data_IF_111420331426
#
_entry.id   IF_111420331426
#
_cell.length_a   1.000
_cell.length_b   1.000
_cell.length_c   1.000
_cell.angle_alpha   90.00
_cell.angle_beta   90.00
_cell.angle_gamma   90.00
#
_symmetry.space_group_name_H-M   'P 1'
#
loop_
_entity.id
_entity.type
_entity.pdbx_description
1 polymer ?
#
# COMPACT_ATOMS: atom_id res chain seq x y z
N UNK A 1 -29.91 12.86 -60.62
CA UNK A 1 -30.91 13.69 -60.55
C UNK A 1 -31.97 12.98 -59.86
N UNK A 2 -32.21 13.92 -58.68
CA UNK A 2 -31.51 14.52 -57.50
C UNK A 2 -32.31 14.26 -56.02
N UNK A 3 -31.66 14.76 -55.24
CA UNK A 3 -31.56 14.04 -53.93
C UNK A 3 -33.14 15.22 -53.04
N UNK A 4 -33.42 14.57 -51.94
CA UNK A 4 -33.91 15.62 -50.93
C UNK A 4 -33.49 15.81 -49.59
N UNK A 5 -33.00 17.02 -49.51
CA UNK A 5 -32.41 17.65 -48.76
C UNK A 5 -33.19 17.67 -47.17
N UNK A 6 -32.31 17.06 -46.26
CA UNK A 6 -32.67 17.87 -45.15
C UNK A 6 -31.57 19.12 -44.30
N UNK A 7 -32.25 20.32 -44.29
CA UNK A 7 -30.86 21.14 -44.33
C UNK A 7 -31.07 21.73 -42.65
N UNK A 8 -29.65 22.25 -42.18
CA UNK A 8 -28.97 23.07 -41.03
C UNK A 8 -30.02 23.39 -40.40
N UNK A 9 -29.69 23.13 -38.76
CA UNK A 9 -29.91 24.71 -38.45
C UNK A 9 -28.49 24.29 -36.98
N UNK A 10 -27.57 24.59 -36.75
CA UNK A 10 -27.04 25.21 -35.47
C UNK A 10 -27.04 26.52 -35.10
N UNK A 11 -27.62 27.27 -34.09
CA UNK A 11 -26.71 27.55 -33.02
C UNK A 11 -27.13 27.56 -31.42
N UNK A 12 -26.03 27.52 -30.17
CA UNK A 12 -24.95 28.92 -29.68
C UNK A 12 -24.09 28.80 -29.03
N UNK A 13 -23.49 29.20 -29.28
CA UNK A 13 -21.97 29.40 -27.96
C UNK A 13 -22.52 30.32 -27.14
N UNK A 14 -22.16 30.35 -25.98
CA UNK A 14 -21.76 31.70 -24.94
C UNK A 14 -20.92 30.99 -23.60
N UNK A 15 -19.36 31.85 -24.18
CA UNK A 15 -18.81 31.97 -23.19
C UNK A 15 -19.24 33.15 -22.02
N UNK A 16 -18.69 33.10 -21.24
CA UNK A 16 -17.71 33.69 -20.04
C UNK A 16 -17.87 33.87 -18.73
N UNK A 17 -17.12 33.51 -17.93
CA UNK A 17 -15.85 33.79 -17.23
C UNK A 17 -16.62 34.28 -15.93
N UNK A 18 -15.26 33.95 -15.01
CA UNK A 18 -14.96 34.37 -13.93
C UNK A 18 -16.27 34.92 -12.49
N UNK A 19 -15.84 34.56 -11.21
CA UNK A 19 -15.72 35.27 -10.04
C UNK A 19 -15.42 34.89 -8.90
N UNK A 20 -14.28 34.76 -8.22
CA UNK A 20 -14.05 33.91 -6.25
C UNK A 20 -14.51 34.47 -5.80
N UNK A 21 -15.33 33.49 -4.89
CA UNK A 21 -15.21 34.29 -3.04
C UNK A 21 -15.36 33.10 -2.38
N UNK A 22 -14.14 33.15 -1.38
CA UNK A 22 -13.73 31.98 -0.13
C UNK A 22 -14.34 32.08 0.95
N UNK A 23 -15.31 31.13 1.78
CA UNK A 23 -15.15 30.88 3.19
C UNK A 23 -15.28 29.37 3.60
N UNK A 24 -15.05 28.74 3.64
CA UNK A 24 -14.33 28.55 5.32
C UNK A 24 -15.68 27.78 5.96
N UNK A 25 -15.24 26.72 7.02
CA UNK A 25 -13.99 26.10 7.83
C UNK A 25 -14.96 25.02 8.28
N UNK A 26 -14.48 23.83 8.22
CA UNK A 26 -13.44 23.34 9.72
C UNK A 26 -13.07 21.58 9.50
N UNK A 27 -11.60 21.35 9.34
CA UNK A 27 -11.35 20.59 9.82
C UNK A 27 -10.94 20.08 10.80
N UNK A 28 -11.19 19.00 11.56
CA UNK A 28 -11.28 19.09 13.29
C UNK A 28 -10.23 17.77 13.07
N UNK A 29 -9.05 17.65 13.67
CA UNK A 29 -8.33 16.16 13.95
C UNK A 29 -7.04 16.38 14.04
N UNK A 30 -6.01 16.95 14.90
CA UNK A 30 -4.70 16.83 14.44
C UNK A 30 -3.67 16.72 14.03
N UNK A 31 -2.67 17.34 13.20
CA UNK A 31 -1.71 17.12 12.93
C UNK A 31 -0.46 16.63 14.21
N UNK A 32 -0.22 15.57 14.89
CA UNK A 32 1.17 14.68 15.40
C UNK A 32 2.26 15.53 14.95
N UNK A 33 2.46 16.78 15.58
CA UNK A 33 3.62 17.28 14.84
C UNK A 33 4.81 16.55 14.95
N UNK A 34 6.07 16.63 14.01
CA UNK A 34 7.53 16.44 14.40
C UNK A 34 7.70 15.82 15.70
N UNK A 35 7.96 14.59 16.07
CA UNK A 35 9.03 14.66 17.72
C UNK A 35 10.63 15.25 17.25
N UNK A 36 10.95 15.99 17.94
CA UNK A 36 12.04 16.73 18.03
C UNK A 36 12.95 15.41 18.59
N UNK A 37 13.43 15.44 17.57
CA UNK A 37 15.07 14.17 18.35
C UNK A 37 15.88 15.25 18.60
N UNK A 38 15.84 14.99 20.11
CA UNK A 38 16.99 15.78 20.67
C UNK A 38 18.34 14.79 20.95
N UNK A 39 19.28 15.54 20.04
CA UNK A 39 20.69 15.21 19.66
C UNK A 39 21.27 16.04 20.58
N UNK A 40 21.53 14.64 21.81
CA UNK A 40 22.55 15.28 22.70
C UNK A 40 24.32 15.25 22.27
N UNK A 41 24.63 17.03 21.77
CA UNK A 41 25.89 17.42 21.18
C UNK A 41 26.92 16.63 22.73
N UNK A 42 27.56 15.73 22.64
CA UNK A 42 28.67 15.29 23.23
C UNK A 42 29.44 16.21 22.86
N UNK A 43 30.63 17.48 23.38
CA UNK A 43 31.63 17.68 22.89
C UNK A 43 32.95 16.53 22.64
N UNK A 44 33.36 16.76 21.88
CA UNK A 44 34.54 16.03 21.53
C UNK A 44 36.17 17.08 21.45
N UNK A 45 36.93 17.53 21.92
CA UNK A 45 37.89 17.70 21.60
C UNK A 45 38.76 17.83 20.21
N UNK A 46 39.07 19.30 19.30
CA UNK A 46 39.89 18.86 18.46
C UNK A 46 41.30 17.99 18.76
N UNK A 47 41.20 17.02 17.68
CA UNK A 47 42.62 16.17 17.54
C UNK A 47 42.53 16.31 15.66
N UNK A 48 43.58 17.27 15.29
CA UNK A 48 44.20 16.68 14.11
C UNK A 48 44.62 15.31 13.68
N UNK A 49 43.88 14.62 12.58
CA UNK A 49 44.86 13.97 12.19
C UNK A 49 43.83 13.45 10.79
N UNK A 50 44.27 12.75 9.54
CA UNK A 50 43.77 12.51 8.58
C UNK A 50 43.09 11.15 8.39
N UNK A 51 42.21 11.48 7.35
CA UNK A 51 41.59 9.76 7.27
C UNK A 51 39.86 9.69 7.25
N UNK A 52 39.16 10.11 7.29
CA UNK A 52 38.02 9.85 7.45
C UNK A 52 36.99 10.01 6.22
N UNK A 53 37.11 9.37 5.04
CA UNK A 53 35.99 9.41 4.06
C UNK A 53 34.88 8.10 4.37
N UNK A 54 35.58 7.49 5.36
CA UNK A 54 34.55 5.76 5.41
C UNK A 54 33.43 6.18 6.32
N UNK A 55 33.61 6.25 7.53
CA UNK A 55 32.58 6.11 8.59
C UNK A 55 31.45 6.97 8.62
N UNK A 56 31.43 7.82 7.53
CA UNK A 56 30.04 8.33 7.68
C UNK A 56 28.84 7.68 6.27
N UNK A 57 29.61 6.97 5.05
CA UNK A 57 28.67 6.32 4.53
C UNK A 57 28.08 5.58 4.98
N UNK A 58 28.87 4.59 5.84
CA UNK A 58 28.59 3.02 6.79
C UNK A 58 27.47 3.30 7.67
N UNK A 59 27.43 4.78 8.12
CA UNK A 59 26.39 5.32 8.85
C UNK A 59 24.92 5.17 8.26
N UNK A 60 25.19 6.25 6.98
CA UNK A 60 23.73 6.22 6.30
C UNK A 60 23.27 4.87 5.48
N UNK A 61 24.14 4.29 4.79
CA UNK A 61 23.75 2.76 4.64
C UNK A 61 23.10 1.71 5.44
N UNK A 62 23.44 1.87 6.82
CA UNK A 62 22.68 1.29 7.81
C UNK A 62 22.04 1.93 8.51
N UNK A 63 21.35 3.12 7.97
CA UNK A 63 19.88 3.64 8.54
C UNK A 63 19.21 3.22 7.36
N UNK A 64 19.41 3.78 6.16
CA UNK A 64 18.81 3.44 4.72
C UNK A 64 18.13 2.08 4.93
N UNK A 65 18.76 0.64 5.12
CA UNK A 65 18.75 -0.33 5.53
C UNK A 65 17.69 -0.76 6.44
N UNK A 66 17.82 -0.16 7.26
CA UNK A 66 16.77 -0.18 8.88
C UNK A 66 15.44 0.01 8.56
N UNK A 67 15.39 1.31 7.72
CA UNK A 67 14.20 1.77 7.49
C UNK A 67 13.21 1.31 6.36
N UNK A 68 13.78 0.81 5.16
CA UNK A 68 13.25 -0.37 4.14
C UNK A 68 13.22 -1.72 5.36
N UNK A 69 13.80 -1.82 6.03
CA UNK A 69 13.00 -3.25 6.72
C UNK A 69 11.86 -3.22 7.10
N UNK A 70 11.79 -1.86 7.92
CA UNK A 70 10.82 -1.63 8.85
C UNK A 70 9.50 -1.15 8.21
N UNK A 71 9.86 -0.51 6.72
CA UNK A 71 8.74 -0.37 5.56
C UNK A 71 8.00 -1.49 5.27
N UNK A 72 8.66 -2.93 5.07
CA UNK A 72 8.62 -4.41 4.69
C UNK A 72 7.90 -5.14 5.61
N UNK A 73 8.05 -4.84 7.11
CA UNK A 73 8.10 -5.21 8.01
C UNK A 73 6.42 -5.21 8.62
N UNK A 74 5.79 -3.65 8.10
CA UNK A 74 4.73 -3.19 8.19
C UNK A 74 3.82 -3.79 7.22
N UNK A 75 4.18 -3.62 6.07
CA UNK A 75 3.50 -4.23 5.03
C UNK A 75 2.94 -5.85 4.67
N UNK A 76 4.16 -6.45 5.02
CA UNK A 76 4.23 -7.74 5.31
C UNK A 76 3.10 -8.40 6.55
N UNK A 77 3.27 -7.36 7.63
CA UNK A 77 2.46 -7.79 8.93
C UNK A 77 0.98 -7.77 8.41
N UNK A 78 0.79 -6.29 7.82
CA UNK A 78 -0.60 -5.92 7.37
C UNK A 78 -1.31 -7.20 6.29
N UNK A 79 -0.42 -7.44 5.35
CA UNK A 79 -1.07 -8.23 4.40
C UNK A 79 -1.36 -9.44 4.99
N UNK A 80 -0.83 -10.48 6.13
CA UNK A 80 -0.03 -11.65 7.18
C UNK A 80 -1.62 -11.32 7.55
N UNK A 81 -2.38 -10.27 8.24
CA UNK A 81 -3.47 -10.06 8.80
C UNK A 81 -4.65 -10.11 7.66
N UNK A 82 -4.51 -9.58 6.71
CA UNK A 82 -5.77 -9.60 5.75
C UNK A 82 -5.98 -11.21 5.19
N UNK A 83 -4.77 -11.79 4.94
CA UNK A 83 -5.03 -13.50 5.04
C UNK A 83 -5.76 -14.20 6.31
N UNK A 84 -5.30 -13.94 7.45
CA UNK A 84 -5.77 -14.44 8.60
C UNK A 84 -7.08 -14.41 8.93
N UNK A 85 -7.89 -13.01 8.14
CA UNK A 85 -9.41 -12.40 8.09
C UNK A 85 -9.42 -13.09 6.83
N UNK A 86 -9.38 -13.50 6.04
CA UNK A 86 -9.83 -14.45 4.46
C UNK A 86 -10.56 -16.06 5.12
N UNK A 87 -8.61 -16.83 5.96
CA UNK A 87 -8.91 -17.92 6.51
C UNK A 87 -10.32 -18.05 7.68
N UNK A 88 -10.53 -16.66 8.01
CA UNK A 88 -11.45 -17.20 9.11
C UNK A 88 -13.23 -16.82 8.49
N UNK A 89 -13.09 -16.90 7.15
CA UNK A 89 -14.19 -16.63 6.36
C UNK A 89 -14.78 -17.93 5.96
N UNK A 90 -13.42 -19.34 5.73
CA UNK A 90 -14.09 -20.22 4.73
C UNK A 90 -15.07 -21.09 6.18
N UNK A 91 -15.48 -21.10 7.52
CA UNK A 91 -16.47 -21.55 8.24
C UNK A 91 -17.78 -21.06 7.79
N UNK A 92 -17.64 -19.56 7.62
CA UNK A 92 -19.06 -19.13 7.37
C UNK A 92 -19.30 -19.39 5.63
N UNK A 93 -19.15 -19.71 5.08
CA UNK A 93 -19.36 -20.06 3.30
C UNK A 93 -20.15 -21.69 3.39
N UNK A 94 -21.32 -21.22 2.98
CA UNK A 94 -22.32 -22.56 2.89
C UNK A 94 -21.86 -23.66 1.72
N UNK A 95 -21.10 -22.99 0.68
CA UNK A 95 -20.57 -23.53 -0.56
C UNK A 95 -19.76 -23.91 -0.61
N UNK A 96 -19.78 -25.40 -1.05
CA UNK A 96 -18.09 -26.69 -0.57
C UNK A 96 -17.39 -25.96 -1.59
N UNK A 97 -17.88 -25.93 -2.54
CA UNK A 97 -16.67 -25.51 -4.26
C UNK A 97 -15.65 -23.99 -3.72
N UNK A 98 -16.76 -23.17 -3.30
CA UNK A 98 -15.99 -21.79 -3.04
C UNK A 98 -15.19 -21.76 -1.72
N UNK A 99 -15.27 -22.84 -0.67
CA UNK A 99 -14.65 -23.00 0.20
C UNK A 99 -13.36 -23.44 -0.18
N UNK A 100 -13.47 -24.35 -1.34
CA UNK A 100 -12.21 -25.21 -1.62
C UNK A 100 -11.24 -24.22 -2.66
N UNK A 101 -12.00 -23.60 -3.35
CA UNK A 101 -11.54 -21.92 -4.14
C UNK A 101 -10.33 -21.26 -3.15
N UNK A 102 -11.06 -20.61 -2.03
CA UNK A 102 -10.60 -19.79 -0.91
C UNK A 102 -9.42 -20.66 -0.56
N UNK A 103 -9.92 -22.02 0.02
CA UNK A 103 -8.61 -22.34 0.78
C UNK A 103 -7.07 -22.92 -0.57
N UNK A 104 -7.48 -22.85 -1.79
CA UNK A 104 -6.39 -22.75 -2.51
C UNK A 104 -5.82 -21.84 -3.09
N UNK A 105 -6.68 -20.72 -2.97
CA UNK A 105 -6.12 -19.17 -3.34
C UNK A 105 -5.27 -18.77 -1.93
N UNK A 106 -5.76 -19.62 -0.74
CA UNK A 106 -4.50 -18.45 0.81
C UNK A 106 -3.23 -20.05 -0.11
N UNK A 107 -3.43 -21.04 -0.30
CA UNK A 107 -2.12 -22.04 -0.58
C UNK A 107 -1.50 -21.36 -1.37
N UNK A 108 -1.67 -20.70 -2.58
CA UNK A 108 -1.11 -20.02 -3.28
C UNK A 108 -0.59 -18.74 -2.63
N UNK A 109 -0.89 -17.88 -2.28
CA UNK A 109 -0.87 -16.61 -1.29
C UNK A 109 0.25 -16.70 -0.34
N UNK A 110 0.28 -17.90 0.59
CA UNK A 110 1.50 -17.81 1.50
C UNK A 110 2.91 -17.86 1.10
N UNK A 111 2.89 -18.81 0.10
CA UNK A 111 4.72 -19.01 -0.50
C UNK A 111 5.26 -17.59 -0.73
N UNK A 112 4.21 -16.40 -1.17
CA UNK A 112 4.72 -14.82 -1.50
C UNK A 112 5.16 -14.40 -0.19
N UNK A 113 4.51 -14.32 0.74
CA UNK A 113 4.88 -14.15 2.24
C UNK A 113 6.00 -14.90 2.90
N UNK A 114 6.03 -15.59 2.85
CA UNK A 114 7.20 -16.46 3.31
C UNK A 114 7.92 -15.80 3.11
N UNK A 115 8.56 -16.22 1.51
CA UNK A 115 9.86 -15.33 0.85
C UNK A 115 9.75 -13.92 1.50
N UNK A 116 8.98 -13.16 1.32
CA UNK A 116 9.37 -11.74 1.96
C UNK A 116 9.59 -12.08 3.66
N UNK A 117 9.08 -12.73 4.24
CA UNK A 117 9.76 -12.60 5.57
C UNK A 117 11.07 -13.37 5.39
N UNK A 118 11.28 -14.53 5.04
CA UNK A 118 13.02 -14.92 4.58
C UNK A 118 13.57 -14.14 4.82
N UNK A 119 13.72 -13.56 3.35
CA UNK A 119 14.08 -12.36 3.24
C UNK A 119 14.59 -11.19 4.05
N UNK A 120 13.39 -10.63 4.85
CA UNK A 120 13.07 -9.96 5.73
C UNK A 120 14.02 -10.60 6.93
N UNK A 121 14.22 -12.10 7.42
CA UNK A 121 14.94 -12.36 8.57
C UNK A 121 16.00 -12.69 8.57
N UNK A 122 16.88 -12.93 6.74
CA UNK A 122 17.86 -12.71 6.70
C UNK A 122 18.75 -11.34 6.21
N UNK A 123 18.39 -10.25 6.22
CA UNK A 123 18.45 -9.33 5.77
C UNK A 123 19.49 -9.16 4.39
N UNK A 124 18.66 -10.21 3.21
CA UNK A 124 19.10 -10.17 2.24
C UNK A 124 18.09 -9.94 1.17
N UNK A 125 18.24 -8.36 1.06
CA UNK A 125 17.91 -7.56 0.20
C UNK A 125 18.84 -6.30 -0.06
N UNK A 126 19.31 -5.86 -1.29
CA UNK A 126 19.37 -4.95 -1.94
C UNK A 126 18.53 -3.77 -2.06
N UNK A 127 19.22 -2.14 -2.17
CA UNK A 127 18.12 -1.11 -2.36
C UNK A 127 17.44 -1.21 -3.51
N UNK A 128 18.36 -2.05 -4.74
CA UNK A 128 17.68 -1.79 -6.17
C UNK A 128 16.27 -3.24 -6.16
N UNK A 129 16.34 -3.88 -5.21
CA UNK A 129 15.50 -5.07 -5.12
C UNK A 129 13.86 -4.17 -4.62
N UNK A 130 14.61 -3.72 -3.61
CA UNK A 130 13.49 -3.05 -2.75
C UNK A 130 12.19 -2.08 -3.27
N UNK A 131 11.90 -1.83 -4.71
CA UNK A 131 11.11 -1.17 -4.96
C UNK A 131 9.90 -2.25 -5.37
N UNK A 132 11.01 -3.36 -6.09
CA UNK A 132 10.20 -4.68 -6.68
C UNK A 132 9.55 -5.10 -5.43
N UNK A 133 10.20 -5.64 -4.18
CA UNK A 133 9.87 -6.41 -3.43
C UNK A 133 8.29 -5.62 -3.04
N UNK A 134 8.35 -4.17 -2.71
CA UNK A 134 7.10 -3.41 -2.04
C UNK A 134 6.46 -3.48 -3.54
N UNK A 135 6.13 -3.24 -4.51
CA UNK A 135 5.79 -3.27 -5.62
C UNK A 135 4.75 -4.75 -5.55
N UNK A 136 5.47 -5.90 -5.64
CA UNK A 136 4.95 -7.47 -5.37
C UNK A 136 3.87 -6.82 -4.18
N UNK A 137 4.60 -6.76 -3.20
CA UNK A 137 3.41 -6.68 -1.62
C UNK A 137 2.51 -6.07 -1.83
N UNK A 138 2.17 -4.78 -2.81
CA UNK A 138 1.08 -3.95 -3.13
C UNK A 138 0.28 -5.10 -3.89
N UNK A 139 0.67 -5.75 -4.54
CA UNK A 139 -0.20 -6.65 -5.84
C UNK A 139 -1.20 -7.35 -4.56
N UNK A 140 -0.28 -7.91 -3.80
CA UNK A 140 -0.30 -9.05 -3.19
C UNK A 140 -1.14 -8.59 -2.33
N UNK A 141 -1.51 -7.59 -1.56
CA UNK A 141 -2.13 -6.78 -0.76
C UNK A 141 -3.73 -6.53 -1.40
N UNK A 142 -3.62 -6.07 -2.25
CA UNK A 142 -4.52 -6.11 -3.30
C UNK A 142 -5.84 -6.96 -3.37
N UNK A 143 -5.25 -7.77 -4.32
CA UNK A 143 -5.70 -9.39 -4.86
C UNK A 143 -6.21 -9.88 -3.32
N UNK A 144 -5.44 -9.51 -2.31
CA UNK A 144 -6.68 -10.09 -1.32
C UNK A 144 -7.47 -9.45 -0.55
N UNK A 145 -7.56 -7.81 -0.78
CA UNK A 145 -8.97 -7.00 -0.36
C UNK A 145 -9.84 -7.12 -1.06
N UNK A 146 -9.29 -7.82 -2.64
CA UNK A 146 -10.48 -7.96 -3.29
C UNK A 146 -11.18 -8.91 -3.13
N UNK A 147 -10.45 -9.90 -2.67
CA UNK A 147 -10.66 -11.56 -2.21
C UNK A 147 -11.45 -11.14 -1.00
N UNK A 148 -11.24 -10.75 -0.35
CA UNK A 148 -12.01 -10.23 1.31
C UNK A 148 -13.42 -9.46 0.92
N UNK A 149 -13.46 -8.59 0.09
CA UNK A 149 -14.38 -8.29 -0.17
C UNK A 149 -15.43 -8.49 -0.80
N UNK A 150 -15.01 -9.71 -1.74
CA UNK A 150 -15.99 -10.53 -2.34
C UNK A 150 -16.75 -11.21 -1.40
N UNK A 151 -15.87 -11.99 -1.15
CA UNK A 151 -16.06 -13.01 0.34
C UNK A 151 -17.21 -13.14 1.25
N UNK A 152 -16.77 -11.17 1.55
CA UNK A 152 -18.49 -10.39 2.71
C UNK A 152 -19.61 -10.44 1.77
N UNK A 153 -19.22 -9.82 0.30
CA UNK A 153 -20.87 -9.63 -0.01
C UNK A 153 -21.40 -10.98 -0.05
N UNK A 154 -20.83 -12.42 -0.47
CA UNK A 154 -21.20 -13.59 -0.78
C UNK A 154 -21.48 -14.29 0.13
N UNK A 155 -21.08 -14.15 1.34
CA UNK A 155 -21.39 -14.92 2.54
C UNK A 155 -22.88 -14.03 3.27
N UNK A 156 -22.78 -12.28 2.80
CA UNK A 156 -24.55 -11.88 2.96
C UNK A 156 -25.34 -12.59 2.09
N UNK A 157 -25.24 -12.83 0.82
CA UNK A 157 -25.79 -13.18 0.18
C UNK A 157 -26.10 -14.75 0.26
N UNK A 158 -25.68 -15.41 0.92
CA UNK A 158 -25.73 -16.85 1.16
C UNK A 158 -26.65 -16.83 2.29
N UNK A 159 -26.94 -15.91 3.41
CA UNK A 159 -27.44 -15.53 4.56
C UNK A 159 -28.90 -14.95 4.10
N UNK A 160 -28.88 -14.47 3.33
CA UNK A 160 -30.43 -13.74 2.52
C UNK A 160 -31.23 -15.06 1.67
N UNK A 161 -30.76 -16.06 1.57
CA UNK A 161 -31.01 -17.21 0.53
C UNK A 161 -31.82 -17.98 1.44
N UNK A 162 -31.36 -18.31 2.37
CA UNK A 162 -31.74 -18.79 3.49
C UNK A 162 -33.30 -18.68 4.18
#
# INVERSE_FOLDING_TARGET
MEPSDVKRESPDGQEEDNTAELRGIKTVGDPIGPVELVVLKTETKKSDNDDKGSSSKIVAESESKYEMQQILRVKLDDCQRQLKMLERMIPKIGDSERKNALQLYLDDMKPSLESTEALLGKFKFEEKDFSKIVENMKNVKSAVLDRLSFEKKMIIQDKRKK
#
